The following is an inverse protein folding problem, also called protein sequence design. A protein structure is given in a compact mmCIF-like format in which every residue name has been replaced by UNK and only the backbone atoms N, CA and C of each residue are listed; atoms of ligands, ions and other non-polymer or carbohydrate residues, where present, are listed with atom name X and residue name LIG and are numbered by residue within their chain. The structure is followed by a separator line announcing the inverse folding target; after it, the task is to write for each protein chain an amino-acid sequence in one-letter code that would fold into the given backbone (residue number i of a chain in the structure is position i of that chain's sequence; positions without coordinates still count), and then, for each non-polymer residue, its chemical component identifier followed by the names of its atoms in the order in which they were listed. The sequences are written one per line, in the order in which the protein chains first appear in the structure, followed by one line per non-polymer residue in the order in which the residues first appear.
data_IF_361871171579
#
_entry.id   IF_361871171579
#
_cell.length_a   1.000
_cell.length_b   1.000
_cell.length_c   1.000
_cell.angle_alpha   90.00
_cell.angle_beta   90.00
_cell.angle_gamma   90.00
#
_symmetry.space_group_name_H-M   'P 1'
#
loop_
_entity.id
_entity.type
_entity.pdbx_description
1 polymer ?
#
# COMPACT_ATOMS: atom_id res chain seq x y z
N UNK A 1 -3.96 -43.68 46.44
CA UNK A 1 -4.61 -43.02 45.09
C UNK A 1 -4.51 -41.48 44.58
N UNK A 2 -4.87 -40.94 45.74
CA UNK A 2 -4.45 -38.98 44.98
C UNK A 2 -3.21 -39.06 44.80
N UNK A 3 -2.41 -39.11 45.88
CA UNK A 3 -0.74 -39.26 45.56
C UNK A 3 -0.43 -39.88 44.18
N UNK A 4 -0.82 -41.04 43.05
CA UNK A 4 -0.68 -41.28 42.21
C UNK A 4 -1.20 -40.17 40.83
N UNK A 5 -1.98 -39.75 41.19
CA UNK A 5 -2.73 -38.61 40.31
C UNK A 5 -2.13 -37.44 40.56
N UNK A 6 -1.11 -36.91 41.36
CA UNK A 6 -0.10 -35.76 41.56
C UNK A 6 1.10 -36.06 40.99
N UNK A 7 1.45 -37.40 40.83
CA UNK A 7 2.66 -37.95 40.29
C UNK A 7 2.46 -37.36 38.67
N UNK A 8 1.05 -38.24 38.22
CA UNK A 8 0.92 -38.30 36.50
C UNK A 8 0.54 -36.84 36.51
N UNK A 9 0.38 -35.99 36.90
CA UNK A 9 0.07 -34.26 36.99
C UNK A 9 1.18 -33.93 36.82
N UNK A 10 2.27 -33.83 38.04
CA UNK A 10 3.19 -33.21 37.47
C UNK A 10 4.39 -33.91 36.41
N UNK A 11 4.33 -35.13 36.19
CA UNK A 11 4.78 -35.40 34.95
C UNK A 11 3.90 -34.90 33.77
N UNK A 12 3.10 -34.55 33.46
CA UNK A 12 2.44 -34.17 32.39
C UNK A 12 2.37 -32.59 32.51
N UNK A 13 2.12 -31.65 33.44
CA UNK A 13 3.05 -30.48 33.19
C UNK A 13 4.58 -29.89 33.23
N UNK A 14 5.29 -31.27 33.57
CA UNK A 14 6.50 -30.89 33.21
C UNK A 14 7.15 -31.33 31.84
N UNK A 15 6.25 -31.83 30.70
CA UNK A 15 6.86 -31.92 29.47
C UNK A 15 6.08 -30.89 28.23
N UNK A 16 5.85 -29.66 28.81
CA UNK A 16 5.98 -28.78 27.36
C UNK A 16 7.18 -27.96 27.41
N UNK A 17 8.37 -28.86 27.33
CA UNK A 17 9.65 -28.24 26.23
C UNK A 17 9.22 -28.77 25.06
N UNK A 18 8.26 -28.00 24.58
CA UNK A 18 7.76 -28.30 22.67
C UNK A 18 8.48 -27.54 22.17
N UNK A 19 9.67 -27.77 21.65
CA UNK A 19 10.16 -27.50 20.77
C UNK A 19 11.44 -26.58 20.12
N UNK A 20 11.82 -26.22 21.02
CA UNK A 20 12.81 -24.97 21.13
C UNK A 20 14.13 -26.06 20.41
N UNK A 21 14.23 -27.34 20.60
CA UNK A 21 15.17 -28.26 19.75
C UNK A 21 15.05 -28.55 18.33
N UNK A 22 13.35 -28.80 18.25
CA UNK A 22 12.97 -28.77 16.64
C UNK A 22 13.35 -27.54 15.69
N UNK A 23 13.61 -26.34 16.33
CA UNK A 23 14.06 -25.03 15.30
C UNK A 23 15.56 -25.14 15.12
N UNK A 24 16.16 -25.48 16.17
CA UNK A 24 17.46 -25.65 16.26
C UNK A 24 18.16 -26.89 15.50
N UNK A 25 17.51 -27.59 14.59
CA UNK A 25 18.01 -28.92 14.37
C UNK A 25 17.23 -28.62 12.71
N UNK A 26 16.64 -28.03 12.43
CA UNK A 26 16.08 -27.59 10.30
C UNK A 26 17.57 -26.50 10.65
N UNK A 27 17.62 -27.11 8.99
CA UNK A 27 18.71 -26.53 7.91
C UNK A 27 18.49 -24.70 8.62
N UNK A 28 19.62 -23.82 8.63
CA UNK A 28 19.30 -22.60 8.33
C UNK A 28 18.30 -22.05 6.88
N UNK A 29 18.51 -22.58 5.66
CA UNK A 29 17.38 -23.00 4.66
C UNK A 29 15.64 -23.20 5.09
N UNK A 30 15.67 -24.37 5.79
CA UNK A 30 14.22 -25.03 5.72
C UNK A 30 13.91 -24.08 7.04
N UNK A 31 14.44 -23.22 7.61
CA UNK A 31 13.97 -22.52 8.86
C UNK A 31 13.34 -20.88 8.11
N UNK A 32 14.52 -20.39 7.72
CA UNK A 32 14.49 -19.44 6.61
C UNK A 32 12.68 -19.54 6.00
N UNK A 33 12.59 -20.76 4.67
CA UNK A 33 11.60 -21.12 3.87
C UNK A 33 10.62 -21.07 4.77
N UNK A 34 10.66 -21.81 5.49
CA UNK A 34 9.16 -21.68 6.41
C UNK A 34 8.61 -20.31 6.86
N UNK A 35 9.54 -19.75 8.06
CA UNK A 35 9.53 -18.14 7.88
C UNK A 35 8.85 -17.17 7.17
N UNK A 36 9.81 -17.30 5.95
CA UNK A 36 9.10 -16.30 4.62
C UNK A 36 7.72 -16.80 3.98
N UNK A 37 8.01 -18.27 3.86
CA UNK A 37 6.64 -18.64 3.27
C UNK A 37 5.22 -17.84 3.81
N UNK A 38 5.26 -17.52 5.49
CA UNK A 38 4.51 -17.31 6.05
C UNK A 38 4.30 -15.91 6.01
N UNK A 39 5.65 -15.01 5.62
CA UNK A 39 5.68 -13.89 5.41
C UNK A 39 5.22 -13.47 4.26
N UNK A 40 5.43 -13.66 3.43
CA UNK A 40 5.32 -13.51 1.76
C UNK A 40 3.94 -14.57 1.56
N UNK A 41 2.80 -14.15 2.46
CA UNK A 41 1.24 -14.20 2.21
C UNK A 41 0.62 -12.77 1.54
N UNK A 42 0.91 -12.33 0.54
CA UNK A 42 0.32 -11.23 0.32
C UNK A 42 -1.39 -11.39 0.47
N UNK A 43 -1.84 -10.65 1.72
CA UNK A 43 -3.67 -10.65 2.08
C UNK A 43 -4.42 -9.79 0.99
N UNK A 44 -4.22 -9.84 -0.24
CA UNK A 44 -4.90 -9.37 -1.53
C UNK A 44 -5.90 -9.94 -1.17
N UNK A 45 -7.04 -8.75 -1.26
CA UNK A 45 -8.39 -9.15 -1.25
C UNK A 45 -8.91 -9.75 -2.41
N UNK A 46 -9.82 -10.88 -2.13
CA UNK A 46 -10.13 -11.45 -3.56
C UNK A 46 -11.43 -11.46 -3.85
N UNK A 47 -11.95 -10.25 -3.43
CA UNK A 47 -13.27 -9.37 -4.34
C UNK A 47 -12.56 -9.03 -5.32
N UNK A 48 -13.78 -8.67 -6.46
CA UNK A 48 -13.33 -7.87 -7.92
C UNK A 48 -13.75 -6.08 -7.12
N UNK A 49 -12.85 -5.51 -8.07
CA UNK A 49 -12.71 -3.58 -7.47
C UNK A 49 -14.35 -2.90 -7.99
N UNK A 50 -15.44 -3.71 -8.33
CA UNK A 50 -16.37 -3.62 -8.56
C UNK A 50 -17.41 -4.86 -7.88
N UNK A 51 -17.22 -5.78 -6.99
CA UNK A 51 -18.21 -6.76 -6.36
C UNK A 51 -17.94 -7.08 -4.62
N UNK A 52 -18.86 -5.93 -4.21
CA UNK A 52 -19.27 -6.30 -3.10
C UNK A 52 -20.54 -5.82 -3.12
N UNK A 53 -21.94 -6.51 -3.15
CA UNK A 53 -23.18 -6.29 -3.29
C UNK A 53 -23.48 -5.35 -1.96
N UNK A 54 -24.64 -4.66 -3.04
CA UNK A 54 -25.54 -3.36 -2.41
C UNK A 54 -24.35 -2.07 -1.91
N UNK A 55 -22.79 -1.67 -2.15
CA UNK A 55 -21.83 -0.77 -2.08
C UNK A 55 -21.06 -0.07 -2.83
N UNK A 56 -21.79 -0.16 -4.74
CA UNK A 56 -20.73 0.02 -5.92
C UNK A 56 -20.15 0.62 -6.02
N UNK A 57 -20.35 2.46 -5.08
CA UNK A 57 -19.78 3.65 -5.38
C UNK A 57 -18.42 3.29 -4.91
N UNK A 58 -18.16 2.63 -3.89
CA UNK A 58 -16.93 2.97 -2.64
C UNK A 58 -16.18 1.34 -2.67
N UNK A 59 -16.40 0.36 -3.97
CA UNK A 59 -15.93 -0.58 -3.49
C UNK A 59 -14.02 -0.70 -4.07
N UNK A 60 -13.97 0.39 -4.98
CA UNK A 60 -12.48 1.14 -4.70
C UNK A 60 -11.76 1.47 -3.36
N UNK A 61 -12.10 1.77 -2.56
CA UNK A 61 -12.22 2.23 -1.05
C UNK A 61 -11.52 1.34 -0.23
N UNK A 62 -12.39 0.10 -0.38
CA UNK A 62 -12.16 -1.34 0.95
C UNK A 62 -11.26 -1.66 -0.18
N UNK A 63 -10.71 -1.85 -1.37
CA UNK A 63 -10.04 -2.87 -2.02
C UNK A 63 -8.68 -1.98 -1.66
N UNK A 64 -8.75 -0.79 -1.91
CA UNK A 64 -7.10 0.33 -1.74
C UNK A 64 -6.86 -0.14 -0.31
N UNK A 65 -7.73 0.54 0.83
CA UNK A 65 -7.53 -0.27 2.23
C UNK A 65 -6.66 -1.61 2.21
N UNK A 66 -7.63 -2.54 2.29
CA UNK A 66 -7.22 -3.88 2.03
C UNK A 66 -5.53 -3.89 1.55
N UNK A 67 -5.50 -3.70 0.34
CA UNK A 67 -3.93 -4.09 -0.36
C UNK A 67 -3.16 -2.89 0.39
N UNK A 68 -3.35 -1.91 0.64
CA UNK A 68 -2.70 -0.38 1.73
C UNK A 68 -1.97 -1.27 2.59
N UNK A 69 -2.97 -1.87 3.07
CA UNK A 69 -2.80 -3.03 4.33
C UNK A 69 -2.06 -4.05 4.45
N UNK A 70 -2.00 -4.73 3.28
CA UNK A 70 -1.88 -6.23 3.16
C UNK A 70 -0.20 -5.98 2.37
N UNK A 71 0.07 -4.56 1.99
CA UNK A 71 1.16 -4.48 1.43
C UNK A 71 2.20 -3.61 2.67
N UNK A 72 1.44 -2.86 3.80
CA UNK A 72 2.02 -2.43 4.79
C UNK A 72 2.54 -3.42 5.91
N UNK A 73 2.57 -4.74 6.12
CA UNK A 73 3.14 -5.34 6.56
C UNK A 73 3.47 -6.53 6.03
N UNK A 74 4.31 -6.22 4.66
CA UNK A 74 5.22 -7.31 4.17
C UNK A 74 6.55 -7.02 4.68
N UNK A 75 6.96 -5.68 4.70
CA UNK A 75 8.19 -4.86 5.42
C UNK A 75 8.55 -5.25 6.81
N UNK A 76 7.33 -5.23 7.43
CA UNK A 76 7.38 -5.86 9.22
C UNK A 76 7.77 -7.38 9.23
N UNK A 77 6.52 -8.17 8.34
CA UNK A 77 7.02 -8.96 8.29
C UNK A 77 8.33 -10.01 8.07
N UNK A 78 8.79 -9.47 6.99
CA UNK A 78 10.54 -10.16 6.23
C UNK A 78 11.22 -9.67 7.12
N UNK A 79 11.14 -8.06 7.63
CA UNK A 79 12.58 -7.68 9.05
C UNK A 79 12.35 -9.00 10.37
N UNK A 80 11.01 -8.80 10.65
CA UNK A 80 10.81 -9.86 11.67
C UNK A 80 11.29 -11.66 11.41
N UNK A 81 11.02 -11.86 10.40
CA UNK A 81 11.38 -13.31 10.13
C UNK A 81 12.98 -13.22 9.88
N UNK A 82 13.69 -12.35 9.07
CA UNK A 82 15.13 -12.21 9.46
C UNK A 82 15.50 -12.39 11.11
N UNK A 83 14.81 -10.98 11.62
CA UNK A 83 14.97 -11.23 13.14
C UNK A 83 14.91 -12.81 14.37
N UNK A 84 13.63 -13.52 13.63
CA UNK A 84 13.62 -15.06 14.23
C UNK A 84 14.74 -15.57 13.64
N UNK A 85 15.07 -15.35 12.52
CA UNK A 85 16.07 -16.17 12.43
C UNK A 85 17.82 -16.08 12.45
N UNK A 86 17.73 -15.17 13.53
CA UNK A 86 18.45 -14.28 14.55
C UNK A 86 19.86 -13.92 13.36
N UNK A 87 19.32 -13.07 12.43
CA UNK A 87 20.50 -12.26 11.45
C UNK A 87 20.83 -10.85 12.33
N UNK A 88 20.32 -10.18 13.36
CA UNK A 88 20.55 -9.39 14.16
C UNK A 88 21.13 -9.83 15.54
N UNK A 89 21.31 -10.73 15.81
CA UNK A 89 21.64 -11.63 17.62
C UNK A 89 23.03 -10.59 17.76
N UNK A 90 23.88 -10.47 16.61
CA UNK A 90 25.01 -9.70 16.84
C UNK A 90 25.24 -8.33 15.57
N UNK A 91 24.48 -7.22 16.65
CA UNK A 91 24.03 -6.67 15.38
C UNK A 91 25.25 -5.19 15.30
N UNK A 92 26.53 -5.30 15.74
CA UNK A 92 27.38 -4.89 14.94
C UNK A 92 28.49 -5.52 14.21
N UNK A 93 28.08 -6.82 13.73
CA UNK A 93 29.04 -8.00 13.05
C UNK A 93 28.43 -7.40 11.48
N UNK A 94 29.14 -7.44 10.33
CA UNK A 94 28.72 -7.33 8.55
C UNK A 94 28.77 -9.12 8.56
N UNK A 95 27.66 -9.07 7.52
CA UNK A 95 26.97 -10.28 7.22
C UNK A 95 26.62 -10.70 5.82
N UNK A 96 27.13 -11.29 5.46
CA UNK A 96 26.42 -11.37 3.91
C UNK A 96 26.57 -13.39 3.58
N UNK A 97 25.19 -13.67 2.99
CA UNK A 97 24.78 -15.11 3.03
C UNK A 97 24.23 -14.69 1.53
N UNK A 98 24.32 -16.01 0.84
CA UNK A 98 23.64 -16.54 -0.17
C UNK A 98 23.30 -18.01 -0.10
N UNK A 99 22.13 -18.29 -0.24
CA UNK A 99 21.63 -19.17 0.13
C UNK A 99 20.71 -19.93 -1.67
N UNK A 100 21.19 -20.87 -2.12
CA UNK A 100 21.00 -21.29 -3.51
C UNK A 100 19.44 -22.54 -3.19
N UNK A 101 18.89 -22.79 -4.17
CA UNK A 101 17.82 -23.67 -4.10
C UNK A 101 17.19 -23.59 -3.02
N UNK A 102 16.60 -22.27 -2.45
CA UNK A 102 15.62 -22.43 -1.33
C UNK A 102 13.86 -22.23 -1.83
N UNK A 103 13.19 -23.28 -1.68
CA UNK A 103 11.80 -23.76 -2.13
C UNK A 103 10.97 -22.41 -1.44
N UNK A 104 10.89 -21.65 -2.12
CA UNK A 104 9.28 -20.24 -1.30
C UNK A 104 8.24 -20.88 -1.84
N UNK A 105 7.17 -20.72 -1.05
CA UNK A 105 5.44 -21.20 -1.39
C UNK A 105 5.47 -19.87 -2.16
N UNK A 106 4.97 -20.01 -3.21
CA UNK A 106 4.35 -19.17 -4.54
C UNK A 106 5.41 -18.79 -5.35
N UNK A 107 6.50 -18.47 -5.18
CA UNK A 107 7.83 -17.98 -5.89
C UNK A 107 8.19 -19.41 -6.63
N UNK A 108 8.62 -20.64 -5.82
CA UNK A 108 9.14 -21.43 -6.13
C UNK A 108 10.90 -21.35 -5.70
N UNK A 109 11.47 -22.25 -6.78
CA UNK A 109 12.82 -22.37 -6.41
C UNK A 109 13.65 -20.97 -6.55
N UNK A 110 14.22 -20.41 -5.34
CA UNK A 110 14.75 -19.09 -5.42
C UNK A 110 16.12 -19.12 -4.78
N UNK A 111 16.83 -18.19 -5.08
CA UNK A 111 18.23 -17.90 -4.58
C UNK A 111 17.99 -16.30 -3.15
N UNK A 112 18.08 -16.56 -2.30
CA UNK A 112 18.31 -15.50 -1.44
C UNK A 112 19.78 -14.52 -0.91
N UNK A 113 19.76 -13.53 -0.83
CA UNK A 113 20.58 -12.71 -0.84
C UNK A 113 20.35 -11.79 0.17
N UNK A 114 21.59 -11.92 1.45
CA UNK A 114 20.99 -11.48 2.84
C UNK A 114 22.54 -10.49 2.80
N UNK A 115 22.31 -9.38 3.30
CA UNK A 115 23.29 -8.57 3.51
C UNK A 115 22.69 -7.94 5.20
N UNK A 116 23.50 -7.71 6.45
CA UNK A 116 23.25 -7.26 7.59
C UNK A 116 24.78 -6.27 8.07
N UNK A 117 24.71 -4.95 7.94
CA UNK A 117 25.48 -4.36 8.47
C UNK A 117 26.74 -4.47 7.22
N UNK A 118 26.26 -4.55 6.03
CA UNK A 118 26.88 -4.10 4.62
C UNK A 118 26.55 -3.17 3.92
N UNK A 119 26.21 -2.21 4.66
CA UNK A 119 25.48 -1.04 3.58
C UNK A 119 25.39 -0.91 1.92
N UNK A 120 24.32 -0.83 1.48
CA UNK A 120 24.29 -0.12 0.33
C UNK A 120 24.13 0.89 -0.08
N UNK A 121 24.75 1.43 -0.31
CA UNK A 121 24.80 3.22 -1.06
C UNK A 121 24.56 3.33 -2.48
N UNK A 122 23.67 4.79 -2.51
CA UNK A 122 23.28 5.22 -3.45
C UNK A 122 22.11 4.81 -4.36
N UNK A 123 20.95 3.88 -3.20
CA UNK A 123 19.90 3.24 -3.46
C UNK A 123 18.91 4.45 -3.88
N UNK A 124 18.37 4.38 -4.92
CA UNK A 124 17.04 5.47 -5.33
C UNK A 124 15.73 4.89 -5.50
N UNK A 125 15.10 6.05 -5.31
CA UNK A 125 13.35 5.81 -5.28
C UNK A 125 12.46 6.90 -5.68
N UNK A 126 11.41 6.31 -5.90
CA UNK A 126 10.38 7.46 -6.46
C UNK A 126 9.75 8.25 -5.20
N UNK A 127 10.11 7.82 -4.21
CA UNK A 127 9.56 8.05 -2.56
C UNK A 127 10.74 9.19 -2.08
N UNK A 128 11.42 9.91 -2.34
CA UNK A 128 12.60 10.63 -1.89
C UNK A 128 13.61 11.17 -2.86
N UNK A 129 13.91 12.26 -2.63
CA UNK A 129 14.80 12.71 -3.23
C UNK A 129 16.45 12.47 -3.81
N UNK A 130 17.26 12.39 -4.18
CA UNK A 130 18.65 11.84 -4.17
C UNK A 130 18.03 10.43 -3.90
N UNK A 131 19.42 10.33 -3.36
CA UNK A 131 19.83 8.79 -2.70
C UNK A 131 19.70 8.60 -1.33
N UNK A 132 19.43 7.08 -0.83
CA UNK A 132 19.52 6.93 0.34
C UNK A 132 20.76 5.74 0.66
N UNK A 133 20.92 5.31 2.21
CA UNK A 133 22.24 4.70 1.93
C UNK A 133 21.37 3.62 3.27
N UNK A 134 21.25 2.29 3.47
CA UNK A 134 20.71 1.27 3.96
C UNK A 134 21.67 0.57 4.58
N UNK A 135 21.79 -0.19 5.92
CA UNK A 135 22.56 -0.62 6.62
C UNK A 135 22.23 -2.13 5.90
N UNK A 136 21.16 -2.65 5.72
CA UNK A 136 20.60 -3.93 5.47
C UNK A 136 20.13 -4.10 3.85
N UNK A 137 20.37 -5.19 3.26
CA UNK A 137 19.65 -5.59 2.01
C UNK A 137 19.00 -7.19 2.15
N UNK A 138 18.13 -7.41 1.59
CA UNK A 138 17.25 -8.43 1.34
C UNK A 138 16.44 -8.52 0.08
N UNK A 139 17.42 -9.60 -0.82
CA UNK A 139 16.68 -10.35 -2.15
C UNK A 139 16.22 -11.25 -2.49
N UNK A 140 15.01 -11.54 -3.02
CA UNK A 140 14.79 -12.92 -3.54
C UNK A 140 15.17 -12.97 -4.82
N UNK A 141 15.62 -13.67 -5.39
CA UNK A 141 15.58 -14.15 -6.89
C UNK A 141 15.27 -15.32 -7.61
N UNK A 142 14.21 -15.79 -7.95
CA UNK A 142 13.24 -16.30 -8.64
C UNK A 142 15.08 -17.72 -9.73
N UNK A 143 14.49 -18.53 -9.38
CA UNK A 143 16.22 -19.48 -10.58
C UNK A 143 15.16 -19.30 -12.23
N UNK A 144 16.51 -18.61 -12.80
CA UNK A 144 16.72 -18.71 -14.42
C UNK A 144 15.76 -17.58 -14.48
N UNK A 145 15.29 -16.41 -13.82
CA UNK A 145 14.78 -14.99 -13.73
C UNK A 145 15.81 -14.06 -13.92
N UNK A 146 15.59 -12.93 -14.63
CA UNK A 146 16.66 -12.05 -15.54
C UNK A 146 16.68 -10.94 -14.55
N UNK A 147 15.68 -10.95 -13.57
CA UNK A 147 15.17 -9.92 -12.26
C UNK A 147 15.18 -10.06 -10.71
N UNK A 148 15.44 -9.87 -10.26
CA UNK A 148 14.79 -10.29 -8.98
C UNK A 148 13.56 -10.35 -8.62
N UNK A 149 12.99 -10.82 -7.95
CA UNK A 149 11.44 -11.36 -7.50
C UNK A 149 11.13 -10.28 -6.21
N UNK A 150 12.10 -10.19 -5.22
CA UNK A 150 11.92 -9.02 -4.32
C UNK A 150 13.06 -8.51 -4.02
N UNK A 151 13.47 -7.17 -3.53
CA UNK A 151 14.62 -6.21 -2.74
C UNK A 151 13.98 -5.47 -1.86
N UNK A 152 14.74 -5.90 -0.67
CA UNK A 152 14.34 -5.29 0.81
C UNK A 152 15.54 -4.52 1.21
N UNK A 153 15.77 -3.36 1.02
CA UNK A 153 16.62 -2.41 1.68
C UNK A 153 16.27 -1.52 2.87
N UNK A 154 16.71 -1.68 4.37
CA UNK A 154 16.38 -1.28 5.63
C UNK A 154 17.83 -1.00 6.32
N UNK A 155 17.20 -0.02 7.30
CA UNK A 155 17.92 0.06 8.54
C UNK A 155 17.70 -0.70 9.69
N UNK A 156 18.63 -0.61 10.45
CA UNK A 156 18.08 -1.19 11.85
C UNK A 156 16.97 -0.78 12.37
N UNK A 157 16.03 -1.84 12.50
CA UNK A 157 14.49 -1.32 13.34
C UNK A 157 14.34 -1.16 14.81
N UNK A 158 15.61 -1.54 15.04
CA UNK A 158 15.74 -0.68 16.52
C UNK A 158 16.36 0.49 16.61
N UNK A 159 16.58 1.16 15.63
CA UNK A 159 17.10 2.99 15.67
C UNK A 159 16.19 3.58 15.03
N UNK A 160 15.02 4.04 15.83
CA UNK A 160 13.78 4.67 14.58
C UNK A 160 14.22 6.15 14.26
N UNK A 161 15.43 6.59 14.73
CA UNK A 161 15.75 8.50 14.45
C UNK A 161 16.89 8.30 13.76
N UNK A 162 17.09 9.15 12.65
CA UNK A 162 18.22 9.36 12.02
C UNK A 162 18.60 8.36 10.71
N UNK A 163 17.37 7.24 10.96
CA UNK A 163 17.25 6.32 9.50
C UNK A 163 17.00 6.61 8.48
N UNK A 164 17.31 6.40 7.26
CA UNK A 164 16.76 6.38 6.20
C UNK A 164 15.37 5.66 6.00
N UNK A 165 15.09 4.96 6.81
CA UNK A 165 13.95 3.87 6.60
C UNK A 165 14.38 2.42 6.32
N UNK A 166 12.70 1.69 5.82
CA UNK A 166 13.28 1.13 4.78
C UNK A 166 12.08 0.93 3.48
N UNK A 167 13.15 0.18 2.25
CA UNK A 167 12.45 0.73 0.97
C UNK A 167 12.31 -1.14 0.27
N UNK A 168 11.32 -1.32 -0.16
CA UNK A 168 11.12 -3.10 -0.63
C UNK A 168 10.64 -2.65 -2.47
N UNK A 169 11.16 -3.31 -3.14
CA UNK A 169 10.28 -3.45 -4.03
C UNK A 169 10.40 -4.90 -5.01
N UNK A 170 8.85 -5.74 -5.19
CA UNK A 170 8.52 -6.97 -5.27
C UNK A 170 7.91 -6.95 -6.93
N UNK A 171 7.69 -7.92 -7.54
CA UNK A 171 7.04 -8.29 -8.80
C UNK A 171 5.82 -9.20 -8.04
N UNK A 172 4.55 -8.53 -8.21
CA UNK A 172 3.39 -9.33 -8.07
C UNK A 172 3.21 -10.52 -9.00
N UNK A 173 3.79 -10.85 -10.05
CA UNK A 173 3.77 -11.94 -10.97
C UNK A 173 4.64 -13.37 -10.75
N UNK A 174 5.57 -12.82 -9.53
CA UNK A 174 6.21 -13.96 -9.23
C UNK A 174 5.64 -14.50 -7.84
N UNK A 175 4.45 -14.11 -7.35
CA UNK A 175 4.08 -14.48 -5.96
C UNK A 175 3.22 -15.90 -5.67
N UNK A 176 2.97 -15.99 -7.29
CA UNK A 176 2.52 -17.61 -7.46
C UNK A 176 0.90 -17.59 -6.49
N UNK A 177 0.47 -16.31 -6.61
CA UNK A 177 -0.76 -16.03 -6.62
C UNK A 177 -2.19 -16.27 -7.69
N UNK A 178 -2.43 -17.02 -8.33
CA UNK A 178 -2.93 -17.37 -10.03
C UNK A 178 -3.79 -15.91 -10.58
N UNK A 179 -4.67 -14.77 -9.76
CA UNK A 179 -4.80 -13.48 -10.09
C UNK A 179 -3.52 -12.78 -10.80
N UNK A 180 -2.37 -12.65 -10.21
CA UNK A 180 -1.15 -11.96 -10.79
C UNK A 180 -0.87 -12.39 -11.89
N UNK A 181 -0.83 -14.26 -11.93
CA UNK A 181 -0.17 -15.20 -12.96
C UNK A 181 -0.34 -14.73 -14.39
N UNK A 182 -1.20 -13.97 -15.21
CA UNK A 182 -0.88 -13.13 -16.23
C UNK A 182 -1.08 -12.02 -16.01
N UNK A 183 -0.68 -11.29 -15.01
CA UNK A 183 -0.57 -9.71 -15.01
C UNK A 183 1.41 -9.50 -15.53
N UNK A 184 1.41 -8.45 -16.17
CA UNK A 184 2.40 -8.14 -17.06
C UNK A 184 3.65 -8.03 -16.09
N UNK A 185 4.64 -7.12 -16.09
CA UNK A 185 5.57 -7.20 -15.84
C UNK A 185 5.80 -6.14 -14.41
N UNK A 186 4.36 -5.83 -13.71
CA UNK A 186 4.06 -5.25 -12.10
C UNK A 186 5.19 -5.37 -11.56
N UNK A 187 6.20 -4.05 -11.48
CA UNK A 187 7.18 -3.78 -10.20
C UNK A 187 5.94 -3.19 -8.98
N UNK A 188 6.13 -3.57 -7.58
CA UNK A 188 5.49 -2.09 -6.58
C UNK A 188 6.99 -2.01 -5.98
N UNK A 189 6.68 -0.94 -5.54
CA UNK A 189 7.85 0.06 -4.92
C UNK A 189 7.09 0.43 -3.12
N UNK A 190 7.68 0.09 -2.21
CA UNK A 190 7.13 0.52 -0.82
C UNK A 190 8.15 0.92 -0.09
N UNK A 191 7.98 2.75 0.02
CA UNK A 191 8.66 3.33 1.39
C UNK A 191 8.04 3.77 2.25
N UNK A 192 8.88 3.29 3.40
CA UNK A 192 8.53 3.65 5.28
C UNK A 192 9.36 4.18 5.56
N UNK A 193 9.25 5.27 6.35
CA UNK A 193 9.97 6.31 7.02
C UNK A 193 9.49 7.54 7.93
N UNK A 194 9.90 7.67 8.68
CA UNK A 194 9.47 8.99 9.53
C UNK A 194 9.81 10.70 9.17
N UNK A 195 9.11 11.28 9.52
CA UNK A 195 8.83 12.86 8.88
C UNK A 195 9.90 13.67 9.97
N UNK A 196 10.52 14.25 9.95
CA UNK A 196 11.37 14.47 10.95
C UNK A 196 10.77 16.14 11.54
N UNK A 197 9.43 16.69 10.99
CA UNK A 197 8.74 17.75 11.67
C UNK A 197 7.38 17.35 12.50
N UNK A 198 6.72 16.01 12.25
CA UNK A 198 6.70 14.89 13.42
C UNK A 198 6.45 14.36 14.28
N UNK A 199 7.64 13.65 13.53
CA UNK A 199 8.18 12.77 14.30
C UNK A 199 6.92 11.32 13.69
N UNK A 200 6.09 11.66 12.95
CA UNK A 200 4.83 10.85 12.59
C UNK A 200 5.72 9.81 11.72
N UNK A 201 5.35 8.33 11.56
CA UNK A 201 5.37 7.49 10.36
C UNK A 201 4.64 7.50 9.19
N UNK A 202 5.38 7.27 7.95
CA UNK A 202 4.84 7.53 6.95
C UNK A 202 4.91 6.38 6.14
N UNK A 203 3.90 5.89 4.80
CA UNK A 203 4.52 4.84 3.82
C UNK A 203 3.70 5.43 2.82
N UNK A 204 4.26 5.17 1.86
CA UNK A 204 4.21 5.07 0.35
C UNK A 204 3.97 3.93 -0.57
N UNK A 205 3.71 3.92 -1.59
CA UNK A 205 3.65 2.51 -2.22
C UNK A 205 3.16 3.18 -3.66
N UNK A 206 3.84 2.61 -4.97
CA UNK A 206 3.94 2.86 -6.12
C UNK A 206 3.89 1.92 -6.84
N UNK A 207 2.72 1.65 -7.85
CA UNK A 207 3.10 0.29 -8.76
C UNK A 207 3.03 1.15 -10.12
N UNK A 208 3.82 0.82 -11.19
CA UNK A 208 3.75 0.39 -12.59
C UNK A 208 3.36 -0.73 -13.43
N UNK A 209 2.58 -0.62 -14.44
CA UNK A 209 2.15 -1.36 -15.02
C UNK A 209 1.46 -2.09 -14.47
N UNK A 210 0.39 -1.65 -13.87
CA UNK A 210 -0.25 -2.46 -13.00
C UNK A 210 -1.18 -4.05 -13.41
N UNK A 211 -1.81 -4.39 -11.88
CA UNK A 211 -2.66 -5.64 -12.59
C UNK A 211 -3.88 -5.30 -13.83
N UNK A 212 -3.62 -5.29 -14.62
CA UNK A 212 -5.04 -5.02 -15.64
C UNK A 212 -4.96 -6.14 -15.89
N UNK A 213 -6.16 -6.74 -15.63
CA UNK A 213 -6.50 -7.98 -16.13
C UNK A 213 -8.35 -7.98 -15.67
N UNK A 214 -8.85 -9.12 -16.02
CA UNK A 214 -10.32 -9.06 -15.21
C UNK A 214 -10.72 -9.20 -14.45
N UNK A 215 -9.65 -9.05 -13.46
CA UNK A 215 -10.04 -8.70 -11.87
C UNK A 215 -9.65 -7.21 -11.26
N UNK A 216 -8.54 -7.10 -11.78
CA UNK A 216 -7.89 -5.41 -11.36
C UNK A 216 -7.73 -4.49 -12.79
N UNK A 217 -8.15 -3.33 -12.45
CA UNK A 217 -8.36 -2.13 -13.43
C UNK A 217 -7.05 -1.15 -13.70
N UNK A 218 -6.41 -1.05 -12.47
CA UNK A 218 -5.77 -0.39 -12.08
C UNK A 218 -3.77 -0.29 -12.92
N UNK A 219 -3.40 0.29 -13.74
CA UNK A 219 -2.21 0.55 -14.43
C UNK A 219 -1.48 1.02 -13.33
N UNK A 220 -1.54 2.64 -13.41
CA UNK A 220 -0.47 3.18 -12.47
C UNK A 220 -1.30 4.16 -11.20
N UNK A 221 -0.75 3.93 -9.84
CA UNK A 221 -0.79 4.48 -8.99
C UNK A 221 0.08 4.83 -7.66
N UNK A 222 -0.05 5.81 -6.81
CA UNK A 222 0.43 5.88 -5.46
C UNK A 222 -0.70 5.63 -4.16
N UNK A 223 -0.42 5.20 -3.16
CA UNK A 223 -0.99 4.95 -1.91
C UNK A 223 -0.27 6.07 -0.97
N UNK A 224 -0.30 6.84 -0.09
CA UNK A 224 0.68 7.62 0.79
C UNK A 224 -0.55 7.30 1.81
N UNK A 225 0.28 6.62 3.29
CA UNK A 225 -0.08 6.64 4.07
C UNK A 225 0.36 7.85 5.20
N UNK A 226 0.28 8.09 6.15
CA UNK A 226 0.76 9.07 7.18
C UNK A 226 -0.09 8.80 8.66
N UNK A 227 0.54 8.54 9.70
CA UNK A 227 -0.09 8.65 11.35
C UNK A 227 -0.24 9.61 11.63
N UNK A 228 -1.29 10.16 11.74
CA UNK A 228 -2.00 11.28 12.62
C UNK A 228 -2.44 11.61 13.67
N UNK A 229 -2.84 12.93 14.20
CA UNK A 229 -3.22 12.60 15.41
C UNK A 229 -2.54 11.96 16.80
N UNK A 230 -1.29 12.33 17.11
CA UNK A 230 -0.62 12.00 17.63
C UNK A 230 -0.48 10.04 17.69
N UNK A 231 -1.13 9.49 16.47
CA UNK A 231 -0.71 8.50 16.58
C UNK A 231 -1.87 7.77 16.74
N UNK A 232 -3.42 8.04 16.65
CA UNK A 232 -4.70 8.09 17.04
C UNK A 232 -5.73 7.66 15.76
N UNK A 233 -4.68 8.48 14.43
CA UNK A 233 -5.83 8.35 13.20
C UNK A 233 -4.74 8.21 11.90
N UNK A 234 -5.48 6.83 11.28
CA UNK A 234 -4.28 6.75 9.99
C UNK A 234 -4.85 7.41 9.23
N UNK A 235 -4.03 8.73 8.51
CA UNK A 235 -5.12 9.59 6.78
C UNK A 235 -4.04 8.81 5.86
N UNK A 236 -5.01 8.53 5.27
CA UNK A 236 -5.13 7.51 3.74
C UNK A 236 -5.15 8.74 2.55
N UNK A 237 -4.28 8.37 1.56
CA UNK A 237 -3.88 9.14 0.17
C UNK A 237 -3.56 7.93 -0.71
N UNK A 238 -4.52 8.19 -2.02
CA UNK A 238 -4.57 7.71 -2.89
C UNK A 238 -5.04 8.35 -4.42
N UNK A 239 -4.21 8.17 -5.34
CA UNK A 239 -4.63 8.51 -7.04
C UNK A 239 -4.04 7.37 -7.90
N UNK A 240 -5.32 6.71 -8.23
CA UNK A 240 -4.91 5.85 -8.99
C UNK A 240 -5.14 5.85 -10.68
N UNK A 241 -5.05 5.65 -11.64
CA UNK A 241 -5.12 5.86 -13.11
C UNK A 241 -6.04 4.71 -13.64
N UNK A 242 -6.31 4.73 -14.10
CA UNK A 242 -7.76 4.39 -14.92
C UNK A 242 -7.64 4.24 -16.19
N UNK A 243 -8.27 3.05 -17.01
CA UNK A 243 -8.69 3.65 -18.27
C UNK A 243 -10.42 3.32 -18.95
N UNK A 244 -10.51 3.82 -19.60
CA UNK A 244 -11.93 3.54 -19.58
C UNK A 244 -11.96 2.12 -20.81
N UNK A 245 -10.71 2.23 -21.68
CA UNK A 245 -10.87 0.89 -22.38
C UNK A 245 -11.27 -0.51 -21.01
N UNK A 246 -10.63 -0.25 -20.43
CA UNK A 246 -10.39 -1.40 -19.37
C UNK A 246 -11.22 -1.40 -18.43
N UNK A 247 -12.26 -0.29 -18.21
CA UNK A 247 -13.79 -0.60 -17.40
C UNK A 247 -14.36 -1.05 -18.16
N UNK A 248 -14.44 -1.12 -19.80
CA UNK A 248 -15.75 -1.57 -20.53
C UNK A 248 -15.22 -3.14 -20.43
N UNK A 249 -13.82 -3.46 -20.59
CA UNK A 249 -13.38 -5.48 -20.82
C UNK A 249 -13.88 -5.87 -19.59
N UNK A 250 -13.54 -5.43 -18.35
CA UNK A 250 -14.16 -5.34 -17.31
C UNK A 250 -15.80 -5.51 -17.09
N UNK A 251 -16.77 -4.54 -17.41
CA UNK A 251 -18.14 -4.29 -17.23
C UNK A 251 -18.62 -4.46 -18.88
N UNK A 252 -18.42 -5.42 -19.63
CA UNK A 252 -18.78 -5.62 -21.28
C UNK A 252 -20.65 -5.15 -21.31
N UNK A 253 -20.97 -4.71 -19.98
CA UNK A 253 -22.53 -5.06 -20.35
C UNK A 253 -23.25 -3.81 -20.29
N UNK A 254 -21.94 -2.72 -19.66
CA UNK A 254 -22.25 -1.39 -19.43
C UNK A 254 -21.38 -0.65 -20.36
N UNK A 255 -20.75 -1.18 -21.35
CA UNK A 255 -19.93 -0.20 -22.37
C UNK A 255 -20.33 0.57 -23.07
N UNK A 256 -21.42 0.63 -23.20
CA UNK A 256 -22.22 2.10 -23.79
C UNK A 256 -22.32 3.26 -23.01
N UNK A 257 -22.78 2.91 -21.98
CA UNK A 257 -22.99 3.78 -20.95
C UNK A 257 -21.45 4.43 -19.94
N UNK A 258 -20.53 3.65 -20.50
CA UNK A 258 -18.80 3.82 -19.88
C UNK A 258 -18.78 4.88 -21.16
N UNK A 259 -18.72 4.48 -22.48
CA UNK A 259 -18.49 5.21 -23.79
C UNK A 259 -18.95 6.54 -23.74
N UNK A 260 -20.72 6.75 -23.19
CA UNK A 260 -21.37 8.07 -22.71
C UNK A 260 -20.14 8.63 -21.80
N UNK A 261 -20.50 8.51 -20.70
CA UNK A 261 -19.94 8.96 -19.81
C UNK A 261 -18.44 9.09 -20.00
N UNK A 262 -17.39 8.80 -20.97
CA UNK A 262 -15.92 9.19 -21.46
C UNK A 262 -16.34 10.27 -22.23
N UNK A 263 -17.50 10.32 -23.12
CA UNK A 263 -17.23 11.48 -23.89
C UNK A 263 -18.22 12.48 -23.21
N UNK A 264 -18.65 12.76 -22.41
CA UNK A 264 -19.32 13.55 -21.51
C UNK A 264 -18.08 13.98 -20.46
N UNK A 265 -17.21 13.41 -19.74
CA UNK A 265 -16.46 13.88 -19.03
C UNK A 265 -15.69 14.75 -19.77
N UNK A 266 -14.65 14.01 -20.72
CA UNK A 266 -13.78 14.65 -21.86
C UNK A 266 -14.29 15.89 -22.13
N UNK A 267 -15.41 15.97 -22.55
CA UNK A 267 -16.12 17.53 -23.35
C UNK A 267 -16.54 18.29 -21.97
N UNK A 268 -16.73 18.17 -20.91
CA UNK A 268 -16.86 18.62 -19.23
C UNK A 268 -15.32 19.04 -18.99
N UNK A 269 -14.31 18.34 -19.22
CA UNK A 269 -13.08 18.72 -18.59
C UNK A 269 -12.02 19.17 -19.74
N UNK A 270 -12.57 19.12 -20.85
CA UNK A 270 -11.78 19.90 -22.23
C UNK A 270 -10.58 18.98 -22.34
N UNK A 271 -10.47 17.83 -22.20
CA UNK A 271 -9.59 17.00 -22.34
C UNK A 271 -9.50 15.70 -23.51
N UNK A 272 -9.96 16.13 -24.78
CA UNK A 272 -10.13 15.78 -25.98
C UNK A 272 -10.57 14.84 -25.95
N UNK A 273 -9.81 13.50 -26.41
CA UNK A 273 -10.18 12.13 -26.00
C UNK A 273 -9.29 11.52 -25.38
N UNK A 274 -9.48 11.46 -24.38
CA UNK A 274 -8.64 11.16 -23.04
C UNK A 274 -9.37 9.52 -22.82
N UNK A 275 -8.65 8.55 -22.94
CA UNK A 275 -8.86 7.57 -22.47
C UNK A 275 -8.73 7.08 -20.55
N UNK A 276 -7.98 8.34 -20.49
CA UNK A 276 -7.63 7.78 -18.63
C UNK A 276 -8.60 8.56 -17.69
N UNK A 277 -8.46 7.91 -17.02
CA UNK A 277 -9.63 8.64 -15.95
C UNK A 277 -9.59 8.43 -14.59
N UNK A 278 -8.55 9.24 -13.60
CA UNK A 278 -7.77 9.21 -12.13
C UNK A 278 -9.30 8.98 -11.19
N UNK A 279 -9.22 8.41 -10.57
CA UNK A 279 -9.48 7.97 -8.96
C UNK A 279 -8.96 8.28 -7.86
N UNK A 280 -9.48 9.62 -7.44
CA UNK A 280 -8.75 10.18 -6.28
C UNK A 280 -9.31 9.55 -4.90
N UNK A 281 -9.07 9.36 -4.02
CA UNK A 281 -9.61 8.73 -2.90
C UNK A 281 -8.36 9.84 -1.21
N UNK A 282 -9.23 10.59 -0.77
CA UNK A 282 -8.37 10.52 0.67
C UNK A 282 -9.75 9.85 1.88
N UNK A 283 -8.89 9.73 2.57
CA UNK A 283 -10.13 9.07 4.08
C UNK A 283 -9.02 9.29 5.24
N UNK A 284 -9.57 9.27 6.56
CA UNK A 284 -9.21 9.29 7.71
C UNK A 284 -9.80 8.48 8.19
N UNK A 285 -9.38 7.58 9.08
CA UNK A 285 -9.45 6.06 10.26
C UNK A 285 -8.90 6.40 11.30
N UNK A 286 -10.09 6.28 12.44
CA UNK A 286 -9.14 5.86 13.96
C UNK A 286 -8.99 4.48 13.99
N UNK A 287 -8.00 4.74 15.18
CA UNK A 287 -7.27 3.20 15.80
C UNK A 287 -8.14 2.74 16.69
N UNK A 288 -8.85 3.43 17.07
CA UNK A 288 -9.79 2.53 18.25
C UNK A 288 -10.80 2.08 17.48
N UNK A 289 -11.13 0.91 17.76
CA UNK A 289 -12.21 0.26 17.80
C UNK A 289 -13.67 1.17 17.84
N UNK A 290 -14.85 1.69 17.10
CA UNK A 290 -15.27 0.98 15.69
C UNK A 290 -15.00 1.01 14.51
N UNK A 291 -13.25 2.24 14.74
CA UNK A 291 -12.73 2.04 13.30
C UNK A 291 -13.05 3.35 12.48
N UNK A 292 -14.09 3.92 13.32
CA UNK A 292 -14.79 4.64 12.10
C UNK A 292 -13.93 5.74 11.41
N UNK A 293 -14.57 5.83 9.70
CA UNK A 293 -13.71 6.37 8.76
C UNK A 293 -14.66 7.13 8.18
N UNK A 294 -14.17 8.16 7.66
CA UNK A 294 -14.78 9.20 6.88
C UNK A 294 -13.59 9.84 5.56
N UNK A 295 -14.51 8.98 4.63
CA UNK A 295 -13.58 9.31 3.45
C UNK A 295 -14.43 10.11 1.97
N UNK A 296 -13.63 11.03 1.35
CA UNK A 296 -13.69 11.49 -0.01
C UNK A 296 -13.10 11.14 -1.26
N UNK A 297 -13.63 11.04 -2.37
CA UNK A 297 -13.07 10.81 -3.15
C UNK A 297 -14.05 11.48 -4.59
N UNK A 298 -13.17 11.75 -5.41
CA UNK A 298 -13.24 11.80 -6.79
C UNK A 298 -12.94 11.17 -8.10
N UNK A 299 -13.77 11.45 -9.40
CA UNK A 299 -12.83 11.01 -10.54
C UNK A 299 -12.91 12.22 -11.32
N UNK A 300 -11.40 12.28 -12.17
CA UNK A 300 -11.47 13.41 -13.10
C UNK A 300 -9.98 12.58 -14.02
N UNK A 301 -10.08 13.51 -15.23
CA UNK A 301 -9.36 13.50 -16.29
C UNK A 301 -8.35 14.46 -16.75
N UNK A 302 -8.34 15.59 -15.54
CA UNK A 302 -7.60 16.33 -15.75
C UNK A 302 -7.17 16.64 -14.12
N UNK A 303 -5.85 17.70 -13.43
CA UNK A 303 -5.48 17.56 -12.47
C UNK A 303 -6.44 18.80 -11.53
N UNK A 304 -7.98 18.70 -11.79
CA UNK A 304 -8.86 19.26 -10.71
C UNK A 304 -9.76 17.54 -9.85
N UNK A 305 -9.77 17.69 -8.60
CA UNK A 305 -10.85 17.17 -7.67
C UNK A 305 -12.27 17.54 -7.44
N UNK A 306 -13.06 18.08 -8.11
CA UNK A 306 -14.69 17.91 -8.15
C UNK A 306 -15.18 16.77 -7.27
N UNK A 307 -16.07 17.48 -6.13
CA UNK A 307 -16.88 16.33 -5.36
C UNK A 307 -18.13 15.61 -6.52
N UNK A 308 -17.79 15.79 -7.72
CA UNK A 308 -18.73 15.21 -8.63
C UNK A 308 -17.61 14.27 -9.52
N UNK A 309 -18.02 12.98 -10.20
CA UNK A 309 -17.82 12.86 -11.43
C UNK A 309 -17.22 13.88 -12.24
N UNK A 310 -15.89 13.53 -12.78
CA UNK A 310 -15.84 15.03 -14.07
C UNK A 310 -16.23 16.47 -13.86
N UNK A 311 -16.66 16.69 -12.72
CA UNK A 311 -17.37 17.82 -12.48
C UNK A 311 -18.79 18.11 -12.87
N UNK A 312 -19.54 16.65 -12.83
CA UNK A 312 -20.52 16.86 -13.89
C UNK A 312 -21.50 17.42 -12.95
N UNK A 313 -22.54 18.12 -13.27
CA UNK A 313 -23.77 18.89 -12.42
C UNK A 313 -24.70 17.74 -12.02
N UNK A 314 -24.94 17.48 -10.46
CA UNK A 314 -25.85 16.82 -9.95
C UNK A 314 -27.10 16.85 -10.44
N UNK A 315 -27.44 18.24 -10.70
CA UNK A 315 -28.85 18.36 -11.08
C UNK A 315 -29.13 17.83 -12.56
N UNK A 316 -28.39 17.30 -13.31
CA UNK A 316 -28.30 16.73 -14.37
C UNK A 316 -28.00 14.70 -14.39
N UNK A 317 -27.27 14.70 -13.43
CA UNK A 317 -26.66 13.27 -13.16
C UNK A 317 -26.41 13.17 -11.43
N UNK A 318 -27.60 12.94 -11.04
CA UNK A 318 -28.28 12.86 -9.69
C UNK A 318 -27.31 11.97 -9.14
N UNK A 319 -26.43 10.69 -9.95
CA UNK A 319 -25.68 9.67 -9.19
C UNK A 319 -24.01 10.58 -9.01
N UNK A 320 -24.00 11.63 -10.17
CA UNK A 320 -22.65 11.84 -9.99
C UNK A 320 -21.98 12.41 -8.68
N UNK A 321 -22.57 12.97 -7.69
CA UNK A 321 -21.81 13.21 -6.33
C UNK A 321 -21.25 12.32 -5.75
N UNK A 322 -20.29 12.86 -5.59
CA UNK A 322 -18.62 11.96 -4.96
C UNK A 322 -18.30 12.74 -3.30
N UNK A 323 -19.51 13.50 -2.40
CA UNK A 323 -19.32 13.79 -1.38
C UNK A 323 -18.84 12.90 -0.51
N UNK A 324 -18.82 13.01 0.75
CA UNK A 324 -18.33 11.71 1.97
C UNK A 324 -18.68 10.57 1.88
N UNK A 325 -18.15 9.71 2.31
CA UNK A 325 -18.79 8.16 2.65
C UNK A 325 -18.05 8.23 3.82
N UNK A 326 -19.11 7.42 4.77
CA UNK A 326 -19.18 7.28 5.97
C UNK A 326 -18.75 5.29 6.24
N UNK A 327 -17.62 4.86 7.25
CA UNK A 327 -17.36 3.00 7.62
C UNK A 327 -17.04 3.03 8.66
N UNK A 328 -17.34 1.86 8.95
CA UNK A 328 -16.96 1.36 10.30
C UNK A 328 -16.79 -0.19 10.06
N UNK A 329 -16.50 -0.62 11.53
CA UNK A 329 -15.65 -1.92 11.64
C UNK A 329 -16.71 -3.17 11.10
N UNK A 330 -17.92 -2.87 10.80
CA UNK A 330 -19.01 -3.80 9.85
C UNK A 330 -18.92 -3.45 8.17
N UNK A 331 -17.72 -2.29 7.96
CA UNK A 331 -17.91 -2.30 6.69
C UNK A 331 -18.80 -0.98 6.61
N UNK A 332 -19.33 -0.72 4.91
CA UNK A 332 -19.82 0.85 4.59
C UNK A 332 -21.10 0.93 5.28
N UNK A 333 -21.29 2.29 5.85
CA UNK A 333 -22.39 2.89 6.05
C UNK A 333 -22.84 3.30 5.03
N UNK A 334 -22.55 4.48 4.57
CA UNK A 334 -23.66 5.52 3.50
C UNK A 334 -22.65 6.25 2.95
N UNK A 335 -23.12 7.00 2.10
CA UNK A 335 -22.40 8.31 1.24
C UNK A 335 -22.80 9.66 0.93
N UNK A 336 -22.43 10.05 -0.32
CA UNK A 336 -22.89 11.29 -0.27
C UNK A 336 -23.54 12.41 0.20
N UNK A 337 -22.94 11.68 1.36
CA UNK A 337 -23.08 13.27 2.79
C UNK A 337 -22.23 14.09 2.39
N UNK A 338 -23.12 15.20 2.81
CA UNK A 338 -22.47 16.91 2.96
C UNK A 338 -21.92 16.94 4.56
N UNK A 339 -20.74 17.96 4.62
CA UNK A 339 -20.18 17.65 5.65
C UNK A 339 -20.78 18.10 6.93
N UNK A 340 -21.71 18.52 7.26
CA UNK A 340 -23.01 18.44 8.33
C UNK A 340 -23.49 17.47 8.44
N UNK A 341 -23.43 16.13 7.88
CA UNK A 341 -24.09 15.14 7.82
C UNK A 341 -23.63 14.15 8.28
N UNK A 342 -21.83 14.49 8.71
CA UNK A 342 -21.19 13.21 8.68
C UNK A 342 -20.96 13.15 10.86
N UNK A 343 -21.29 12.17 11.18
CA UNK A 343 -21.75 12.04 12.28
C UNK A 343 -20.43 12.59 13.29
N UNK A 344 -20.51 13.14 14.26
CA UNK A 344 -19.36 13.53 15.39
C UNK A 344 -18.39 12.70 15.68
N UNK A 345 -18.81 11.33 16.10
CA UNK A 345 -18.02 10.08 16.39
C UNK A 345 -17.01 9.99 15.11
N UNK A 346 -17.43 10.26 13.98
CA UNK A 346 -16.57 9.87 13.20
C UNK A 346 -15.31 10.64 12.43
N UNK A 347 -14.29 10.56 12.01
CA UNK A 347 -13.01 11.39 11.41
C UNK A 347 -13.67 12.96 10.77
N UNK A 348 -13.39 13.97 11.14
CA UNK A 348 -14.04 15.03 11.04
C UNK A 348 -13.59 15.39 9.46
N UNK A 349 -14.78 16.13 8.82
CA UNK A 349 -14.82 16.08 7.13
C UNK A 349 -14.12 17.52 7.16
N UNK A 350 -14.04 18.55 7.62
CA UNK A 350 -13.77 19.77 7.61
C UNK A 350 -13.21 20.73 8.33
N UNK A 351 -13.05 19.85 9.89
CA UNK A 351 -11.98 20.82 11.34
C UNK A 351 -11.31 20.15 11.15
N UNK A 352 -9.69 20.50 10.87
CA UNK A 352 -8.16 20.13 11.07
C UNK A 352 -7.92 20.31 12.70
N UNK A 353 -6.21 20.63 12.59
CA UNK A 353 -5.70 21.20 13.78
C UNK A 353 -4.54 21.41 12.94
N UNK A 354 -3.25 21.21 14.32
CA UNK A 354 -2.06 21.32 14.36
C UNK A 354 -1.49 20.43 14.55
N UNK A 355 -2.04 18.89 14.35
CA UNK A 355 -1.53 17.42 14.81
C UNK A 355 -2.49 16.97 14.36
N UNK A 356 -3.74 17.02 13.88
CA UNK A 356 -4.51 16.04 13.25
C UNK A 356 -5.33 16.76 11.94
N UNK A 357 -5.71 16.32 10.77
CA UNK A 357 -5.27 16.69 9.64
C UNK A 357 -7.62 16.22 9.28
N UNK A 358 -7.92 16.72 8.62
CA UNK A 358 -9.49 16.92 7.98
C UNK A 358 -9.25 16.00 7.25
N UNK A 359 -10.65 15.21 6.34
CA UNK A 359 -10.65 14.64 5.21
C UNK A 359 -10.80 15.73 4.45
N UNK A 360 -10.75 16.63 4.54
CA UNK A 360 -10.80 18.00 3.50
C UNK A 360 -9.10 18.14 3.00
N UNK A 361 -8.58 18.50 4.39
CA UNK A 361 -7.54 18.40 3.89
C UNK A 361 -6.56 17.68 3.27
N UNK A 362 -6.52 16.53 3.81
CA UNK A 362 -5.99 15.33 3.30
C UNK A 362 -5.96 15.00 2.02
N UNK A 363 -7.67 15.24 1.36
CA UNK A 363 -8.66 15.13 0.20
C UNK A 363 -7.29 16.68 -0.84
N UNK A 364 -7.51 17.43 -0.03
CA UNK A 364 -6.89 18.66 -1.04
C UNK A 364 -5.16 18.42 -1.03
N UNK A 365 -4.64 17.57 -0.22
CA UNK A 365 -3.14 17.01 -0.30
C UNK A 365 -2.91 16.08 -1.18
N UNK A 366 -4.13 15.68 -1.86
CA UNK A 366 -4.03 14.56 -3.08
C UNK A 366 -3.98 15.12 -4.48
N UNK A 367 -3.85 13.77 -5.48
CA UNK A 367 -3.53 14.58 -6.70
C UNK A 367 -2.95 16.10 -6.95
N UNK A 368 -1.85 16.52 -6.26
CA UNK A 368 -1.03 17.87 -5.76
C UNK A 368 0.54 17.31 -6.35
N UNK A 369 1.08 18.34 -7.17
CA UNK A 369 2.35 17.75 -7.14
C UNK A 369 3.47 18.21 -6.37
N UNK A 370 4.58 17.91 -6.33
CA UNK A 370 5.57 17.84 -5.52
C UNK A 370 5.80 19.39 -5.20
N UNK A 371 6.29 19.95 -4.18
CA UNK A 371 6.59 21.64 -4.09
C UNK A 371 5.49 22.15 -4.27
N UNK A 372 3.90 22.38 -4.77
CA UNK A 372 3.17 22.27 -4.34
C UNK A 372 2.88 23.08 -3.05
N UNK A 373 1.96 24.34 -2.27
CA UNK A 373 1.85 24.60 -1.49
C UNK A 373 0.01 24.58 -1.48
N UNK A 374 -0.32 23.87 -0.90
CA UNK A 374 -1.78 24.23 -0.27
C UNK A 374 -2.06 25.26 0.41
N UNK A 375 -3.50 25.77 -0.17
CA UNK A 375 -4.53 26.99 0.35
C UNK A 375 -5.07 26.21 1.38
N UNK A 376 -4.70 27.13 2.37
CA UNK A 376 -5.08 27.34 3.87
C UNK A 376 -4.33 25.92 4.30
N UNK A 377 -3.42 25.07 4.02
CA UNK A 377 -2.52 24.53 4.79
C UNK A 377 -1.29 24.69 5.06
N UNK A 378 -0.47 26.26 5.25
CA UNK A 378 0.47 26.79 5.26
C UNK A 378 1.54 25.80 6.23
N UNK A 379 0.74 25.26 6.97
CA UNK A 379 1.53 24.38 8.53
C UNK A 379 2.12 23.67 8.33
N UNK A 380 1.61 22.75 7.49
CA UNK A 380 1.82 21.13 6.54
C UNK A 380 2.97 21.36 5.58
N UNK A 381 3.48 22.77 5.52
CA UNK A 381 4.52 23.00 4.30
C UNK A 381 3.99 22.49 2.97
N UNK A 382 5.46 22.45 1.53
CA UNK A 382 4.69 21.74 0.80
C UNK A 382 4.84 20.55 0.78
N UNK A 383 4.07 20.25 -0.77
CA UNK A 383 3.69 18.31 -0.96
C UNK A 383 5.38 18.17 -1.01
N UNK A 384 5.56 16.85 -0.15
CA UNK A 384 7.27 16.24 -0.02
C UNK A 384 6.86 15.20 -1.47
N UNK A 385 8.45 14.61 -1.83
CA UNK A 385 7.98 13.42 -2.72
C UNK A 385 7.49 12.36 -3.12
N UNK A 386 7.27 11.78 -1.15
CA UNK A 386 6.57 10.53 -1.20
C UNK A 386 5.42 10.72 -1.56
N UNK A 387 4.61 12.21 -1.26
CA UNK A 387 2.97 12.36 -1.12
C UNK A 387 2.86 13.05 -2.83
N UNK A 388 4.38 13.24 -4.09
CA UNK A 388 3.42 13.56 -5.42
C UNK A 388 3.05 12.77 -5.76
N UNK A 389 1.23 13.01 -6.25
CA UNK A 389 -0.02 11.99 -6.97
C UNK A 389 -0.47 12.83 -7.71
N UNK A 390 0.82 13.76 -7.99
CA UNK A 390 0.02 14.57 -9.39
C UNK A 390 -0.22 13.65 -10.66
N UNK A 391 -0.91 14.59 -11.18
CA UNK A 391 -1.49 13.85 -12.98
C UNK A 391 -0.19 14.09 -13.79
N UNK A 392 0.91 14.80 -13.88
CA UNK A 392 2.26 14.47 -14.67
C UNK A 392 3.25 13.36 -14.16
N UNK A 393 2.97 13.49 -12.72
CA UNK A 393 3.89 12.17 -11.54
C UNK A 393 3.46 11.01 -12.29
N UNK A 394 1.48 10.95 -12.52
CA UNK A 394 1.31 9.66 -12.85
C UNK A 394 1.41 8.84 -14.23
N UNK A 395 1.54 10.02 -15.32
CA UNK A 395 1.63 9.99 -16.77
C UNK A 395 3.13 9.48 -16.87
N UNK A 396 3.83 9.97 -16.53
CA UNK A 396 4.92 9.87 -17.03
C UNK A 396 5.13 8.35 -16.92
N UNK A 397 4.44 7.46 -15.81
CA UNK A 397 4.56 6.20 -15.98
C UNK A 397 4.21 5.17 -17.58
N UNK A 398 4.08 5.44 -18.28
CA UNK A 398 3.98 4.69 -19.19
C UNK A 398 5.23 4.87 -20.44
N UNK A 399 5.91 5.64 -20.05
CA UNK A 399 7.67 5.17 -20.87
C UNK A 399 8.58 4.00 -20.68
N UNK A 400 9.49 3.69 -21.37
CA UNK A 400 10.10 2.31 -21.38
C UNK A 400 11.47 2.61 -20.31
N UNK A 401 11.55 3.47 -19.62
CA UNK A 401 12.93 3.68 -18.73
C UNK A 401 12.45 4.46 -17.55
N UNK A 402 12.25 3.81 -16.78
CA UNK A 402 11.26 4.83 -15.58
C UNK A 402 11.38 4.06 -13.93
N UNK A 403 12.29 5.19 -12.60
CA UNK A 403 12.92 4.90 -11.77
C UNK A 403 12.25 4.14 -10.82
N UNK A 404 11.00 3.16 -11.02
CA UNK A 404 10.52 1.93 -10.26
C UNK A 404 11.11 0.89 -11.43
N UNK A 405 12.26 0.80 -10.80
CA UNK A 405 13.63 -0.53 -11.29
C UNK A 405 13.76 -0.89 -10.13
N UNK A 406 14.04 -2.39 -9.88
CA UNK A 406 15.39 -3.27 -8.50
C UNK A 406 16.86 -2.43 -9.42
N UNK A 407 17.22 -2.29 -7.98
CA UNK A 407 18.47 -1.94 -7.67
C UNK A 407 19.38 -2.49 -7.23
#
# INVERSE_FOLDING_TARGET
MKKLILLVLFLSVSLQVSDFHKQTRKSKETLLSEIFTDAIHLGIGTEKLWSATSADNWGFVRQSATWARGNSGIIDNLILGLKNAGYFNNPGQARTDVLTNVNLSGIGSSTLTIKINTPTTGVSSTAYANTKDFNHFFEIKKTGASQPSLQLFFDDPNTTLGNDGALIYYRLVDFGNPQFANVGDVITESYTGNESVYGTKFQTYTWRNGPENSSWISKHGRVVLTEVDSGRQLCFRSVVRLSFTKLKEINPSNSANLENLKTICNARQGTGTSDNIYYTLAYMQKFDSPFQTTAKASFSMNATRPETICNLLVSSVPSAKLSYGIFNINGYVTDQLDASQVPADYPSPTVGGSDFMSVDEAFNRTFVAKDDLITNQNALGPVKQYEDTSKAYLDVFDGADQNLNFK
#
